data_IF_383016691909
#
_entry.id   IF_383016691909
#
_cell.length_a   1.000
_cell.length_b   1.000
_cell.length_c   1.000
_cell.angle_alpha   90.00
_cell.angle_beta   90.00
_cell.angle_gamma   90.00
#
_symmetry.space_group_name_H-M   'P 1'
#
loop_
_entity.id
_entity.type
_entity.pdbx_description
1 polymer ?
#
# COMPACT_ATOMS: atom_id res chain seq x y z
N UNK A 1 4.59 -21.58 -3.67
CA UNK A 1 3.08 -21.18 -3.97
C UNK A 1 2.99 -19.49 -4.43
N UNK A 2 2.47 -19.17 -5.08
CA UNK A 2 2.35 -18.13 -5.96
C UNK A 2 1.00 -17.83 -5.59
N UNK A 3 0.82 -16.54 -4.90
CA UNK A 3 -0.45 -15.36 -5.04
C UNK A 3 -0.29 -14.35 -5.97
N UNK A 4 -1.23 -13.87 -6.34
CA UNK A 4 -1.67 -12.92 -7.10
C UNK A 4 -2.74 -12.13 -6.77
N UNK A 5 -2.77 -10.61 -6.70
CA UNK A 5 -3.21 -9.54 -6.40
C UNK A 5 -4.33 -9.23 -7.63
N UNK A 6 -6.09 -9.04 -7.44
CA UNK A 6 -7.35 -9.53 -8.36
C UNK A 6 -7.56 -10.72 -8.13
N UNK A 7 -6.91 -11.91 -8.03
CA UNK A 7 -7.07 -13.17 -7.96
C UNK A 7 -7.24 -13.99 -6.48
N UNK A 8 -6.18 -13.70 -5.71
CA UNK A 8 -6.29 -14.50 -4.24
C UNK A 8 -6.97 -13.46 -3.57
N UNK A 9 -5.70 -11.87 -3.65
CA UNK A 9 -6.10 -10.90 -2.92
C UNK A 9 -6.86 -9.69 -3.81
N UNK A 10 -7.69 -8.44 -3.13
CA UNK A 10 -8.17 -7.93 -3.55
C UNK A 10 -8.05 -6.48 -2.94
N UNK A 11 -7.76 -5.21 -4.09
CA UNK A 11 -7.58 -4.10 -4.03
C UNK A 11 -8.63 -3.49 -4.49
N UNK A 12 -9.71 -2.52 -3.45
CA UNK A 12 -10.42 -1.18 -4.29
C UNK A 12 -10.33 -0.09 -3.98
N UNK A 13 -10.08 1.24 -4.81
CA UNK A 13 -9.75 2.21 -4.95
C UNK A 13 -11.27 3.23 -4.77
N UNK A 14 -10.77 4.06 -3.83
CA UNK A 14 -11.91 5.39 -3.76
C UNK A 14 -11.37 6.49 -4.52
N UNK A 15 -12.45 7.43 -4.87
CA UNK A 15 -12.55 8.60 -5.90
C UNK A 15 -11.33 9.69 -4.93
N UNK A 16 -11.59 9.49 -3.27
CA UNK A 16 -10.76 10.36 -2.60
C UNK A 16 -9.66 9.78 -2.26
N UNK A 17 -8.60 9.53 -2.92
CA UNK A 17 -7.29 8.31 -3.18
C UNK A 17 -7.08 7.83 -1.72
N UNK A 18 -8.20 7.14 -1.27
CA UNK A 18 -8.20 6.03 -0.44
C UNK A 18 -7.91 4.77 -1.08
N UNK A 19 -7.96 3.61 -0.18
CA UNK A 19 -7.89 2.44 -0.91
C UNK A 19 -8.26 1.30 0.02
N UNK A 20 -8.92 0.20 0.08
CA UNK A 20 -9.49 -0.72 1.26
C UNK A 20 -8.69 -1.86 0.26
N UNK A 21 -7.97 -2.86 1.41
CA UNK A 21 -7.53 -4.28 1.01
C UNK A 21 -8.07 -5.12 1.62
N UNK A 22 -8.61 -6.40 1.06
CA UNK A 22 -9.14 -7.79 1.44
C UNK A 22 -8.53 -8.59 0.96
N UNK A 23 -7.76 -9.24 1.81
CA UNK A 23 -6.55 -10.36 1.63
C UNK A 23 -7.27 -11.56 2.46
N UNK A 24 -6.13 -12.66 2.42
CA UNK A 24 -6.84 -14.23 3.27
C UNK A 24 -7.27 -14.03 4.35
N UNK A 25 -6.35 -13.63 5.20
CA UNK A 25 -6.65 -13.38 6.48
C UNK A 25 -6.53 -12.24 7.70
N UNK A 26 -6.26 -10.88 6.38
CA UNK A 26 -6.41 -9.51 6.90
C UNK A 26 -7.40 -8.75 6.10
N UNK A 27 -7.70 -7.80 7.01
CA UNK A 27 -9.14 -6.88 5.76
C UNK A 27 -8.84 -5.29 6.18
N UNK A 28 -7.89 -4.59 5.38
CA UNK A 28 -8.30 -3.12 5.72
C UNK A 28 -8.90 -2.00 4.80
N UNK A 29 -9.58 -1.00 5.65
CA UNK A 29 -10.84 -0.43 4.61
C UNK A 29 -10.16 1.23 4.61
N UNK A 30 -10.15 1.88 4.15
CA UNK A 30 -10.09 3.44 3.71
C UNK A 30 -8.57 4.00 4.35
N UNK A 31 -7.98 3.01 3.74
CA UNK A 31 -6.19 3.29 4.08
C UNK A 31 -6.04 4.50 3.20
N UNK A 32 -4.93 5.06 3.49
CA UNK A 32 -4.31 6.39 3.04
C UNK A 32 -2.88 6.37 2.63
N UNK A 33 -2.83 6.72 1.66
CA UNK A 33 -1.34 6.64 1.53
C UNK A 33 -0.69 8.30 1.01
N UNK A 34 0.79 8.31 2.09
CA UNK A 34 1.20 9.78 1.63
C UNK A 34 1.85 9.87 0.06
N UNK A 35 2.26 8.87 -0.33
CA UNK A 35 2.65 8.60 -1.60
C UNK A 35 2.14 9.02 -2.93
N UNK A 36 1.93 9.87 -4.03
CA UNK A 36 0.93 10.19 -4.83
C UNK A 36 1.11 9.74 -5.68
N UNK A 37 0.40 9.11 -7.03
CA UNK A 37 0.26 8.41 -7.97
C UNK A 37 -0.60 6.71 -7.73
N UNK A 38 -1.42 6.63 -8.68
CA UNK A 38 -1.89 5.29 -8.86
C UNK A 38 -1.07 4.34 -8.50
N UNK A 39 0.29 3.99 -8.98
CA UNK A 39 0.98 2.93 -9.21
C UNK A 39 1.23 2.21 -7.21
N UNK A 40 1.28 3.73 -6.22
CA UNK A 40 1.72 3.35 -5.18
C UNK A 40 0.41 2.44 -4.35
N UNK A 41 -0.73 2.99 -5.04
CA UNK A 41 -1.76 2.01 -4.15
C UNK A 41 -1.55 -0.01 -4.66
N UNK A 42 -0.97 0.22 -5.50
CA UNK A 42 -0.76 -1.30 -6.01
C UNK A 42 0.44 -1.96 -5.23
N UNK A 43 1.48 -1.09 -4.82
CA UNK A 43 3.07 -1.31 -4.31
C UNK A 43 2.23 -1.43 -2.61
N UNK A 44 1.75 -0.62 -1.96
CA UNK A 44 0.98 -0.96 -1.16
C UNK A 44 0.38 -1.91 -0.83
N UNK A 45 -0.56 -2.27 -1.87
CA UNK A 45 -1.53 -3.46 -1.91
C UNK A 45 -0.30 -4.90 -1.99
N UNK A 46 0.53 -4.83 -2.47
CA UNK A 46 1.62 -6.29 -2.52
C UNK A 46 2.38 -6.17 -0.79
N UNK A 47 2.98 -5.10 -0.74
CA UNK A 47 3.33 -4.47 1.10
C UNK A 47 1.86 -5.74 1.96
N UNK A 48 1.14 -5.13 1.77
CA UNK A 48 -0.32 -5.77 2.95
C UNK A 48 -0.29 -6.99 2.53
N UNK A 49 -0.18 -7.64 1.47
CA UNK A 49 -0.19 -9.16 0.74
C UNK A 49 0.81 -10.06 1.56
N UNK A 50 2.01 -9.68 1.69
CA UNK A 50 2.99 -10.07 2.16
C UNK A 50 2.91 -9.89 3.82
N UNK A 51 2.68 -9.40 4.42
CA UNK A 51 1.85 -8.91 5.84
C UNK A 51 0.89 -9.96 5.94
N UNK A 52 -0.01 -10.60 5.80
CA UNK A 52 -1.46 -10.64 5.59
C UNK A 52 -0.74 -12.28 5.57
N UNK A 53 0.00 -12.77 4.26
CA UNK A 53 0.50 -14.24 4.31
C UNK A 53 1.62 -14.75 5.76
N UNK A 54 2.01 -13.10 6.14
CA UNK A 54 3.04 -13.82 7.23
C UNK A 54 1.94 -14.11 8.56
N UNK A 55 1.04 -13.09 8.59
CA UNK A 55 0.04 -13.21 9.64
C UNK A 55 -0.12 -14.83 10.02
N UNK A 56 -0.48 -15.47 8.53
CA UNK A 56 -1.09 -16.91 8.38
C UNK A 56 -0.41 -17.90 8.83
N UNK A 57 1.39 -17.04 8.73
CA UNK A 57 2.08 -18.17 9.57
C UNK A 57 2.57 -17.89 10.99
N UNK A 58 1.73 -16.94 11.94
CA UNK A 58 2.31 -16.94 13.12
C UNK A 58 3.31 -15.83 13.15
N UNK A 59 3.69 -14.76 12.22
CA UNK A 59 4.06 -13.87 12.07
C UNK A 59 3.50 -12.71 11.87
N UNK A 60 2.79 -12.31 13.10
CA UNK A 60 1.52 -11.04 13.09
C UNK A 60 1.86 -9.70 13.32
N UNK A 61 1.86 -9.22 12.31
CA UNK A 61 1.99 -7.05 12.44
C UNK A 61 0.86 -6.84 13.06
N UNK A 62 0.58 -6.03 14.01
CA UNK A 62 -0.09 -5.60 14.69
C UNK A 62 -0.78 -4.23 13.49
N UNK A 63 -1.80 -4.24 13.49
CA UNK A 63 -3.04 -3.39 12.34
C UNK A 63 -2.41 -1.94 12.71
N UNK A 64 -2.29 -1.41 13.65
CA UNK A 64 -2.03 0.00 13.91
C UNK A 64 -0.82 -0.03 13.18
N UNK A 65 0.73 -0.43 13.62
CA UNK A 65 1.77 -0.76 13.23
C UNK A 65 2.29 -0.76 11.50
N UNK A 66 0.97 -1.63 10.88
CA UNK A 66 0.70 -1.39 9.34
C UNK A 66 0.32 -0.01 9.17
N UNK A 67 -0.80 0.42 9.80
CA UNK A 67 -1.59 1.70 9.42
C UNK A 67 -0.43 3.07 9.47
N UNK A 68 0.41 2.82 10.64
CA UNK A 68 1.31 3.82 11.23
C UNK A 68 2.49 3.57 9.90
N UNK A 69 2.94 2.28 9.41
CA UNK A 69 3.99 2.19 8.18
C UNK A 69 3.28 2.41 6.81
N UNK A 70 2.31 2.70 6.28
CA UNK A 70 1.73 2.72 5.18
C UNK A 70 1.31 4.63 5.57
N UNK A 71 1.20 5.29 6.32
CA UNK A 71 1.33 6.55 6.70
C UNK A 71 2.57 7.46 6.68
N UNK A 72 3.83 6.31 7.15
CA UNK A 72 4.87 7.15 7.12
C UNK A 72 6.01 6.94 6.33
N UNK A 73 5.35 5.98 5.17
CA UNK A 73 6.26 5.05 4.48
C UNK A 73 6.68 6.22 3.38
N UNK A 74 8.27 6.60 3.25
CA UNK A 74 8.85 7.31 2.14
C UNK A 74 9.29 6.66 1.32
N UNK A 75 9.27 7.14 -0.70
CA UNK A 75 10.19 5.87 -0.84
C UNK A 75 11.17 7.44 -1.91
N UNK A 76 12.20 7.44 -1.57
CA UNK A 76 13.27 8.80 -2.23
C UNK A 76 13.30 8.34 -3.18
N UNK A 77 12.93 9.02 -4.26
CA UNK A 77 13.26 9.04 -5.56
C UNK A 77 12.21 7.90 -6.74
N UNK A 78 10.89 7.95 -6.34
CA UNK A 78 9.69 7.16 -7.25
C UNK A 78 8.79 7.84 -7.11
N UNK A 79 8.72 8.80 -8.23
CA UNK A 79 7.68 10.25 -8.07
C UNK A 79 7.76 11.35 -7.09
N UNK A 80 8.99 11.36 -6.75
CA UNK A 80 9.04 12.74 -5.87
C UNK A 80 8.75 13.71 -6.37
N UNK A 81 8.32 14.86 -6.62
CA UNK A 81 8.16 16.14 -6.91
C UNK A 81 9.62 16.58 -6.38
N UNK A 82 10.18 16.91 -6.73
CA UNK A 82 11.82 17.42 -6.13
C UNK A 82 11.68 19.00 -6.52
N UNK A 83 11.12 19.85 -7.48
CA UNK A 83 10.70 21.05 -7.76
C UNK A 83 9.42 21.11 -8.06
N UNK A 84 8.51 22.33 -7.16
CA UNK A 84 6.90 22.90 -7.94
C UNK A 84 7.46 23.97 -9.12
N UNK A 85 8.23 24.30 -8.66
CA UNK A 85 8.74 25.40 -10.46
C UNK A 85 9.95 25.62 -10.35
N UNK A 86 10.55 25.33 -11.57
CA UNK A 86 9.69 24.64 -12.66
C UNK A 86 9.49 23.15 -12.52
N UNK A 87 8.44 22.33 -12.45
CA UNK A 87 7.61 21.20 -12.07
C UNK A 87 8.51 19.83 -12.14
N UNK A 88 9.59 19.68 -11.27
CA UNK A 88 10.70 18.23 -11.81
C UNK A 88 10.02 17.57 -10.99
N UNK A 89 9.78 16.03 -11.61
CA UNK A 89 9.54 14.69 -11.21
C UNK A 89 10.81 13.87 -11.52
N UNK A 90 10.90 13.11 -10.29
CA UNK A 90 12.06 11.90 -10.47
C UNK A 90 10.90 10.64 -10.35
N UNK A 91 11.70 9.43 -11.49
CA UNK A 91 11.41 8.39 -11.52
C UNK A 91 12.56 7.17 -11.18
#
# INVERSE_FOLDING_TARGET
MLYRIGRDMKVRRSAKGSFSYYGINKRYRDLTLLLTGRHQITNAALALAVVDLLAGKGMDVGDTSVIEGLRSARWEGRLELISRDPRIVLD
#
